data_IF_685783759213
#
_entry.id   IF_685783759213
#
_cell.length_a   1.000
_cell.length_b   1.000
_cell.length_c   1.000
_cell.angle_alpha   90.00
_cell.angle_beta   90.00
_cell.angle_gamma   90.00
#
_symmetry.space_group_name_H-M   'P 1'
#
loop_
_entity.id
_entity.type
_entity.pdbx_description
1 polymer ?
#
# COMPACT_ATOMS: atom_id res chain seq x y z
N UNK A 1 7.89 -11.71 19.69
CA UNK A 1 7.31 -10.45 18.67
C UNK A 1 7.43 -10.69 17.27
N UNK A 2 8.73 -10.00 17.13
CA UNK A 2 9.14 -9.04 15.77
C UNK A 2 9.25 -10.66 14.29
N UNK A 3 9.95 -11.58 15.09
CA UNK A 3 9.62 -12.72 13.71
C UNK A 3 8.46 -12.86 12.99
N UNK A 4 7.56 -12.98 14.32
CA UNK A 4 6.80 -13.83 13.91
C UNK A 4 5.27 -12.49 12.65
N UNK A 5 5.94 -11.30 13.07
CA UNK A 5 4.92 -10.18 12.47
C UNK A 5 5.91 -10.32 10.76
N UNK A 6 7.39 -10.27 11.13
CA UNK A 6 7.93 -10.49 9.53
C UNK A 6 7.22 -11.20 8.74
N UNK A 7 6.86 -12.50 9.42
CA UNK A 7 6.70 -13.70 8.15
C UNK A 7 5.45 -13.35 7.68
N UNK A 8 4.57 -12.74 8.70
CA UNK A 8 2.98 -12.51 8.93
C UNK A 8 3.17 -11.58 7.43
N UNK A 9 3.84 -10.42 7.73
CA UNK A 9 3.78 -9.21 6.67
C UNK A 9 4.13 -9.65 5.62
N UNK A 10 5.53 -10.75 5.36
CA UNK A 10 5.62 -11.30 4.31
C UNK A 10 4.87 -12.29 3.39
N UNK A 11 3.95 -12.85 4.31
CA UNK A 11 2.90 -13.89 3.89
C UNK A 11 1.60 -13.23 3.06
N UNK A 12 1.27 -12.13 4.10
CA UNK A 12 0.40 -10.97 2.92
C UNK A 12 0.89 -10.08 2.52
N UNK A 13 1.98 -9.69 1.92
CA UNK A 13 2.56 -9.45 0.79
C UNK A 13 2.47 -9.68 -0.77
N UNK A 14 2.82 -11.46 -0.15
CA UNK A 14 2.38 -12.44 -1.65
C UNK A 14 1.52 -12.95 -1.57
N UNK A 15 0.08 -12.54 -0.55
CA UNK A 15 -1.51 -13.15 -1.13
C UNK A 15 -1.45 -11.83 -1.77
N UNK A 16 -0.93 -10.55 -1.29
CA UNK A 16 -1.51 -9.34 -2.65
C UNK A 16 -0.96 -9.13 -3.48
N UNK A 17 0.15 -9.65 -3.79
CA UNK A 17 1.05 -9.49 -4.73
C UNK A 17 -0.01 -10.90 -5.66
N UNK A 18 -0.50 -11.53 -4.80
CA UNK A 18 -1.28 -12.91 -6.09
C UNK A 18 -2.90 -12.20 -6.03
N UNK A 19 -3.22 -11.54 -5.41
CA UNK A 19 -4.88 -10.92 -5.98
C UNK A 19 -4.92 -9.49 -6.35
N UNK A 20 -3.43 -8.80 -6.54
CA UNK A 20 -3.12 -7.90 -7.74
C UNK A 20 -3.20 -8.62 -9.33
N UNK A 21 -2.89 -9.39 -9.34
CA UNK A 21 -2.62 -10.20 -10.62
C UNK A 21 -3.75 -10.70 -10.98
N UNK A 22 -4.91 -11.16 -10.50
CA UNK A 22 -6.09 -11.86 -10.30
C UNK A 22 -6.99 -10.13 -10.76
N UNK A 23 -6.63 -8.89 -10.55
CA UNK A 23 -7.42 -7.76 -10.65
C UNK A 23 -7.77 -8.10 -12.08
N UNK A 24 -9.14 -7.85 -12.64
CA UNK A 24 -9.88 -7.09 -14.07
C UNK A 24 -9.13 -6.35 -14.50
N UNK A 25 -8.22 -6.88 -16.10
CA UNK A 25 -7.58 -5.48 -16.36
C UNK A 25 -8.46 -5.51 -17.41
N UNK A 26 -8.44 -3.58 -18.15
CA UNK A 26 -9.21 -3.34 -19.07
C UNK A 26 -10.40 -3.85 -19.32
N UNK A 27 -11.12 -4.14 -18.06
CA UNK A 27 -12.69 -4.25 -17.86
C UNK A 27 -13.12 -3.63 -16.70
N UNK A 28 -14.98 -3.22 -17.49
CA UNK A 28 -15.49 -2.16 -16.30
C UNK A 28 -15.63 -3.31 -14.86
N UNK A 29 -15.37 -2.81 -13.58
CA UNK A 29 -15.92 -3.42 -12.92
C UNK A 29 -17.27 -2.93 -12.22
N UNK A 30 -18.38 -3.53 -12.20
CA UNK A 30 -19.57 -3.27 -11.36
C UNK A 30 -19.84 -1.90 -10.08
N UNK A 31 -18.63 -2.35 -8.87
CA UNK A 31 -18.83 -1.88 -7.76
C UNK A 31 -16.98 -1.88 -7.42
N UNK A 32 -16.98 -0.81 -6.37
CA UNK A 32 -15.64 -1.09 -5.97
C UNK A 32 -14.94 -2.57 -5.22
N UNK A 33 -15.94 -3.13 -4.25
CA UNK A 33 -15.64 -4.46 -4.18
C UNK A 33 -15.21 -5.29 -4.64
N UNK A 34 -15.50 -5.58 -6.16
CA UNK A 34 -15.23 -6.54 -7.32
C UNK A 34 -13.36 -6.43 -6.75
N UNK A 35 -12.82 -5.45 -6.15
CA UNK A 35 -11.71 -5.42 -6.84
C UNK A 35 -10.85 -4.84 -5.20
N UNK A 36 -11.98 -5.21 -4.22
CA UNK A 36 -11.27 -4.78 -2.68
C UNK A 36 -10.58 -6.04 -2.47
N UNK A 37 -9.35 -5.51 -1.72
CA UNK A 37 -8.43 -6.87 -1.33
C UNK A 37 -7.39 -6.05 0.10
N UNK A 38 -6.91 -6.43 1.32
CA UNK A 38 -6.46 -5.57 1.83
C UNK A 38 -4.81 -6.05 2.10
N UNK A 39 -3.77 -5.47 2.50
CA UNK A 39 -2.47 -5.96 2.74
C UNK A 39 -2.51 -4.89 3.96
N UNK A 40 -2.06 -3.52 3.75
CA UNK A 40 -1.64 -2.62 4.75
C UNK A 40 -3.11 -1.44 4.68
N UNK A 41 -3.71 -1.31 3.83
CA UNK A 41 -5.24 -0.50 4.01
C UNK A 41 -5.78 -0.51 5.57
N UNK A 42 -6.17 -0.01 5.74
CA UNK A 42 -7.45 0.01 6.46
C UNK A 42 -8.44 -1.40 6.42
N UNK A 43 -8.88 -0.93 5.19
CA UNK A 43 -10.06 -1.50 4.97
C UNK A 43 -10.00 -2.41 3.90
N UNK A 44 -9.68 -2.05 2.75
CA UNK A 44 -9.38 -2.83 0.94
C UNK A 44 -9.03 -2.14 0.00
N UNK A 45 -8.26 -0.91 -0.06
CA UNK A 45 -7.99 0.87 -0.62
C UNK A 45 -6.63 0.11 -1.46
N UNK A 46 -5.94 -0.88 -0.59
CA UNK A 46 -5.06 -1.58 -1.94
C UNK A 46 -5.49 -2.18 -2.75
N UNK A 47 -6.45 -2.96 -2.79
CA UNK A 47 -7.25 -3.60 -4.06
C UNK A 47 -7.37 -2.39 -5.20
N UNK A 48 -7.82 -1.58 -4.88
CA UNK A 48 -8.94 -0.37 -5.10
C UNK A 48 -7.96 0.81 -5.69
N UNK A 49 -6.92 1.14 -5.05
CA UNK A 49 -5.82 1.62 -6.01
C UNK A 49 -5.11 0.82 -7.12
N UNK A 50 -4.23 0.06 -6.48
CA UNK A 50 -3.93 -1.13 -7.56
C UNK A 50 -4.35 -1.88 -8.71
N UNK A 51 -6.11 -1.09 -8.88
CA UNK A 51 -6.78 -1.70 -9.88
C UNK A 51 -6.94 -0.07 -11.20
N UNK A 52 -6.68 0.93 -9.87
CA UNK A 52 -6.97 2.66 -10.22
C UNK A 52 -5.37 2.37 -11.39
N UNK A 53 -4.34 2.53 -10.88
CA UNK A 53 -3.31 2.75 -10.74
C UNK A 53 -2.70 1.38 -12.23
N UNK A 54 -3.61 0.60 -12.46
CA UNK A 54 -3.83 -0.64 -13.78
C UNK A 54 -4.35 0.53 -14.60
N UNK A 55 -5.65 0.92 -14.65
CA UNK A 55 -6.23 1.30 -15.94
C UNK A 55 -5.85 2.93 -15.83
N UNK A 56 -5.39 3.69 -15.20
CA UNK A 56 -4.86 4.99 -15.22
C UNK A 56 -3.59 5.26 -15.80
N UNK A 57 -3.05 5.73 -16.94
CA UNK A 57 -1.58 6.13 -16.77
C UNK A 57 -1.26 7.27 -15.88
N UNK A 58 -0.08 6.75 -15.24
CA UNK A 58 0.32 7.44 -14.26
C UNK A 58 1.73 7.47 -14.58
N UNK A 59 2.70 8.00 -15.10
CA UNK A 59 3.94 8.65 -16.09
C UNK A 59 4.99 8.15 -14.85
N UNK A 60 4.32 8.92 -13.73
CA UNK A 60 5.42 8.67 -12.26
C UNK A 60 5.30 8.55 -11.19
N UNK A 61 5.83 7.06 -10.88
CA UNK A 61 5.48 6.08 -10.48
C UNK A 61 5.77 6.76 -8.56
N UNK A 62 5.48 7.61 -8.56
CA UNK A 62 5.52 8.49 -6.79
C UNK A 62 3.96 8.69 -6.61
N UNK A 63 3.70 8.56 -5.38
CA UNK A 63 2.86 8.79 -4.44
C UNK A 63 2.78 10.06 -3.48
N UNK A 64 1.87 10.96 -3.05
CA UNK A 64 2.02 11.47 -1.12
C UNK A 64 0.87 11.13 -0.59
N UNK A 65 1.02 10.51 0.71
CA UNK A 65 -0.18 10.40 1.58
C UNK A 65 0.19 11.67 2.87
N UNK A 66 -0.62 12.13 3.32
CA UNK A 66 -0.72 12.86 4.09
C UNK A 66 -1.76 12.07 5.73
N UNK A 67 -1.29 12.43 6.58
CA UNK A 67 -1.86 12.04 7.79
C UNK A 67 -1.64 10.00 8.09
N UNK A 68 -0.09 10.19 7.70
CA UNK A 68 0.50 8.80 7.12
C UNK A 68 0.49 8.16 9.16
N UNK A 69 0.59 8.93 10.12
CA UNK A 69 0.53 8.00 11.40
C UNK A 69 1.86 7.27 11.56
N UNK A 70 1.98 6.06 11.81
CA UNK A 70 3.39 5.23 12.03
C UNK A 70 3.67 4.59 10.40
N UNK A 71 2.72 5.52 9.53
CA UNK A 71 2.62 4.18 7.91
C UNK A 71 2.34 2.91 8.12
N UNK A 72 2.18 2.19 9.59
CA UNK A 72 1.78 0.35 9.46
C UNK A 72 0.43 0.43 8.27
N UNK A 73 -0.60 1.24 8.25
CA UNK A 73 -2.11 1.30 8.15
C UNK A 73 -1.87 2.17 6.81
N UNK A 74 -1.81 1.99 5.73
CA UNK A 74 -1.46 3.29 4.57
C UNK A 74 -2.03 2.76 3.75
N UNK A 75 -2.35 3.78 2.62
CA UNK A 75 -2.43 3.60 1.15
C UNK A 75 -1.91 3.42 0.42
N UNK A 76 -1.00 4.05 0.53
CA UNK A 76 -0.11 3.83 -0.43
C UNK A 76 0.88 2.87 -0.34
N UNK A 77 1.63 1.76 1.51
CA UNK A 77 2.31 1.33 1.33
C UNK A 77 2.51 0.31 0.26
N UNK A 78 1.20 -0.35 -0.16
CA UNK A 78 0.90 -1.82 -1.00
C UNK A 78 1.86 -0.97 -2.22
N UNK A 79 1.49 -0.05 -2.54
CA UNK A 79 2.17 0.59 -3.88
C UNK A 79 3.64 0.66 -3.82
N UNK A 80 4.34 1.18 -2.87
CA UNK A 80 5.67 1.25 -2.47
C UNK A 80 6.41 -0.43 -2.23
N UNK A 81 5.93 -1.35 -2.09
CA UNK A 81 5.53 -2.23 -1.60
C UNK A 81 5.99 -3.48 -3.05
N UNK A 82 5.15 -3.36 -3.38
CA UNK A 82 4.26 -4.20 -4.60
C UNK A 82 4.92 -3.69 -6.09
N UNK A 83 5.02 -2.48 -5.87
CA UNK A 83 5.08 -1.52 -7.55
C UNK A 83 6.69 -0.78 -7.22
N UNK A 84 8.00 -0.35 -6.46
CA UNK A 84 8.48 -0.04 -5.99
C UNK A 84 8.69 1.10 -6.52
N UNK A 85 7.04 1.81 -6.22
CA UNK A 85 6.92 3.17 -6.09
C UNK A 85 7.22 4.35 -4.94
N UNK A 86 8.08 5.49 -5.45
CA UNK A 86 8.57 6.33 -4.46
C UNK A 86 7.34 7.32 -3.61
N UNK A 87 7.26 7.58 -2.55
CA UNK A 87 6.41 8.12 -1.79
C UNK A 87 6.91 9.51 -1.13
N UNK A 88 6.90 10.37 -1.01
CA UNK A 88 5.84 11.47 -0.26
C UNK A 88 4.84 11.17 0.93
N UNK A 89 5.63 11.10 2.34
CA UNK A 89 4.60 10.74 3.48
C UNK A 89 4.73 11.98 4.45
N UNK A 90 3.45 12.37 4.84
CA UNK A 90 3.93 13.37 5.85
C UNK A 90 3.04 13.06 7.19
N UNK A 91 2.49 13.58 8.24
CA UNK A 91 2.16 13.41 9.50
C UNK A 91 1.56 14.63 10.12
N UNK A 92 1.00 15.42 10.53
CA UNK A 92 1.13 16.41 11.87
C UNK A 92 1.25 16.30 13.20
N UNK A 93 2.00 14.89 13.10
CA UNK A 93 2.39 14.64 14.63
C UNK A 93 3.96 13.88 14.34
N UNK A 94 5.05 15.36 15.40
CA UNK A 94 6.54 14.72 15.12
C UNK A 94 7.19 13.29 15.89
N UNK A 95 6.25 13.04 16.70
CA UNK A 95 6.29 11.41 17.41
C UNK A 95 5.87 10.71 16.33
N UNK A 96 4.61 10.64 15.40
CA UNK A 96 4.59 9.54 14.44
C UNK A 96 5.67 9.60 13.41
N UNK A 97 6.12 10.84 12.69
CA UNK A 97 7.57 11.02 12.13
C UNK A 97 8.48 10.58 12.66
N UNK A 98 9.02 10.72 13.86
CA UNK A 98 10.18 10.21 14.20
C UNK A 98 9.77 8.58 14.64
N UNK A 99 8.79 7.98 15.00
CA UNK A 99 8.89 6.91 14.80
C UNK A 99 8.69 5.65 13.51
N UNK A 100 8.15 6.48 12.33
CA UNK A 100 8.43 6.32 11.33
C UNK A 100 9.64 6.22 10.79
N UNK A 101 10.41 7.02 10.98
CA UNK A 101 12.02 7.37 10.40
C UNK A 101 12.50 6.47 11.00
N UNK A 102 13.09 5.71 11.93
CA UNK A 102 13.15 4.54 12.42
C UNK A 102 13.27 3.38 11.95
N UNK A 103 12.00 3.41 11.15
CA UNK A 103 11.50 1.82 10.85
C UNK A 103 12.72 1.97 9.58
N UNK A 104 13.11 0.52 9.24
CA UNK A 104 13.50 0.23 8.19
C UNK A 104 12.83 0.40 6.52
N UNK A 105 11.19 0.52 6.85
CA UNK A 105 10.38 0.74 6.31
C UNK A 105 10.59 2.29 5.27
N UNK A 106 11.26 3.03 6.35
CA UNK A 106 11.24 4.51 5.49
C UNK A 106 12.52 4.78 4.47
N UNK A 107 13.04 3.62 4.73
CA UNK A 107 14.59 3.96 3.84
C UNK A 107 14.42 2.75 2.49
N UNK A 108 13.61 2.25 2.64
CA UNK A 108 13.21 1.30 1.19
C UNK A 108 12.73 2.54 0.15
#
# INVERSE_FOLDING_TARGET
>A
MGRVADFSERSLLLQGKSSARLLPKGQRIACLADVEFRVFSQWGEDGIIEWLVSHVPVPNHRFIEFGVESFSEANCRFLLQNRNWKGLVMDGSERNMAALRSRPLYWM
#
